data_IF_022313943065
#
_entry.id   IF_022313943065
#
_cell.length_a   1.000
_cell.length_b   1.000
_cell.length_c   1.000
_cell.angle_alpha   90.00
_cell.angle_beta   90.00
_cell.angle_gamma   90.00
#
_symmetry.space_group_name_H-M   'P 1'
#
loop_
_entity.id
_entity.type
_entity.pdbx_description
1 polymer ?
#
# COMPACT_ATOMS: atom_id res chain seq x y z
N UNK A 1 -10.66 26.51 -15.29
CA UNK A 1 -9.94 25.47 -15.78
C UNK A 1 -10.95 23.95 -15.38
N UNK A 2 -11.30 22.75 -16.17
CA UNK A 2 -12.37 22.23 -15.52
C UNK A 2 -11.43 21.13 -15.19
N UNK A 3 -12.24 20.29 -14.22
CA UNK A 3 -11.08 19.20 -13.48
C UNK A 3 -11.60 17.98 -14.26
N UNK A 4 -10.85 17.34 -14.62
CA UNK A 4 -11.38 15.81 -15.46
C UNK A 4 -10.03 14.72 -15.20
N UNK A 5 -10.43 13.79 -14.86
CA UNK A 5 -9.86 12.14 -14.47
C UNK A 5 -8.30 12.24 -15.15
N UNK A 6 -7.65 12.27 -14.15
CA UNK A 6 -5.91 12.46 -13.69
C UNK A 6 -5.90 13.46 -13.29
N UNK A 7 -6.41 15.00 -13.11
CA UNK A 7 -5.67 15.83 -12.40
C UNK A 7 -5.60 15.39 -10.86
N UNK A 8 -4.60 16.03 -11.03
CA UNK A 8 -4.06 16.51 -9.25
C UNK A 8 -4.99 17.83 -8.59
N UNK A 9 -5.76 17.39 -7.88
CA UNK A 9 -6.61 18.17 -6.53
C UNK A 9 -6.69 18.05 -5.40
N UNK A 10 -6.96 19.41 -4.66
CA UNK A 10 -7.00 19.86 -3.21
C UNK A 10 -8.66 19.94 -2.80
N UNK A 11 -8.95 19.69 -1.57
CA UNK A 11 -10.59 19.70 -1.26
C UNK A 11 -10.19 20.83 0.18
N UNK A 12 -10.99 21.98 -0.74
CA UNK A 12 -11.45 23.03 0.05
C UNK A 12 -11.86 23.04 1.56
N UNK A 13 -13.29 22.00 1.97
CA UNK A 13 -13.87 21.61 2.92
C UNK A 13 -12.66 21.38 3.88
N UNK A 14 -11.76 20.55 3.46
CA UNK A 14 -10.74 19.91 4.43
C UNK A 14 -9.15 20.95 4.56
N UNK A 15 -9.24 22.22 4.17
CA UNK A 15 -8.23 22.81 4.10
C UNK A 15 -6.92 23.00 3.45
N UNK A 16 -7.32 21.97 2.56
CA UNK A 16 -6.28 21.50 1.64
C UNK A 16 -4.80 20.98 2.00
N UNK A 17 -5.25 19.82 2.85
CA UNK A 17 -4.64 19.02 3.81
C UNK A 17 -3.58 17.91 2.65
N UNK A 18 -4.46 17.42 1.98
CA UNK A 18 -4.27 16.58 0.95
C UNK A 18 -4.27 16.16 -0.51
N UNK A 19 -3.01 16.06 -1.13
CA UNK A 19 -3.26 16.02 -2.47
C UNK A 19 -3.67 14.48 -3.07
N UNK A 20 -4.74 15.26 -3.79
CA UNK A 20 -5.52 13.45 -4.40
C UNK A 20 -5.56 13.92 -5.88
N UNK A 21 -5.72 12.24 -6.55
CA UNK A 21 -6.32 12.33 -7.75
C UNK A 21 -6.89 12.35 -7.81
N UNK A 22 -7.78 12.47 -9.42
CA UNK A 22 -8.95 12.33 -9.55
C UNK A 22 -8.79 10.99 -10.42
N UNK A 23 -10.36 9.63 -9.62
CA UNK A 23 -10.19 8.86 -9.81
C UNK A 23 -11.08 8.50 -11.43
N UNK A 24 -12.84 9.09 -11.17
CA UNK A 24 -13.72 9.18 -12.03
C UNK A 24 -14.65 10.34 -11.50
N UNK A 25 -15.41 10.89 -12.36
CA UNK A 25 -16.66 12.09 -12.35
C UNK A 25 -17.91 11.40 -12.71
N UNK A 26 -18.75 11.14 -11.89
CA UNK A 26 -20.06 11.23 -12.08
C UNK A 26 -20.65 12.56 -12.63
N UNK A 27 -20.51 12.74 -13.66
CA UNK A 27 -21.05 14.01 -14.60
C UNK A 27 -22.56 14.17 -14.09
N UNK A 28 -23.47 13.48 -13.33
CA UNK A 28 -25.29 13.63 -13.64
C UNK A 28 -25.19 14.12 -11.93
N UNK A 29 -24.33 13.54 -11.21
CA UNK A 29 -24.02 14.02 -9.34
C UNK A 29 -23.36 14.96 -9.33
N UNK A 30 -22.32 15.44 -10.02
CA UNK A 30 -21.13 16.16 -10.01
C UNK A 30 -20.10 16.01 -8.36
N UNK A 31 -20.37 14.71 -8.35
CA UNK A 31 -18.93 14.10 -7.59
C UNK A 31 -18.40 13.51 -8.26
N UNK A 32 -16.83 13.89 -7.89
CA UNK A 32 -15.57 13.09 -7.90
C UNK A 32 -15.23 11.99 -6.80
N UNK A 33 -14.74 11.18 -7.42
CA UNK A 33 -14.09 9.76 -6.67
C UNK A 33 -12.72 10.50 -7.10
N UNK A 34 -11.73 10.22 -5.37
CA UNK A 34 -10.71 11.12 -5.07
C UNK A 34 -9.90 9.60 -4.40
N UNK A 35 -8.29 9.73 -4.86
CA UNK A 35 -7.42 9.19 -4.35
C UNK A 35 -6.21 9.76 -4.08
N UNK A 36 -5.63 9.09 -2.36
CA UNK A 36 -4.70 9.99 -2.37
C UNK A 36 -3.21 10.05 -2.46
N UNK A 37 -2.48 10.73 -2.87
CA UNK A 37 -1.10 10.77 -3.82
C UNK A 37 -0.34 9.81 -3.39
N UNK A 38 0.12 10.28 -2.38
CA UNK A 38 1.01 9.24 -1.21
C UNK A 38 0.77 8.72 -0.11
N UNK A 39 -1.09 8.81 0.18
CA UNK A 39 -1.57 8.80 1.44
C UNK A 39 -2.85 7.55 1.13
N UNK A 40 -2.96 6.24 1.49
CA UNK A 40 -3.34 5.55 1.42
C UNK A 40 -5.15 5.88 1.69
N UNK A 41 -6.07 7.01 1.29
CA UNK A 41 -7.37 7.29 1.36
C UNK A 41 -8.35 7.64 0.25
N UNK A 42 -8.93 7.21 0.18
CA UNK A 42 -10.07 7.16 -0.58
C UNK A 42 -11.32 8.21 -0.43
N UNK A 43 -11.57 9.20 -1.08
CA UNK A 43 -12.76 9.93 -1.14
C UNK A 43 -13.76 10.19 -1.84
N UNK A 44 -15.11 10.69 -1.42
CA UNK A 44 -15.76 11.21 -2.65
C UNK A 44 -15.98 13.07 -1.87
N UNK A 45 -15.83 13.62 -3.18
CA UNK A 45 -16.17 14.89 -3.07
C UNK A 45 -17.20 15.65 -4.25
N UNK A 46 -17.73 16.92 -3.97
CA UNK A 46 -18.22 17.47 -4.80
C UNK A 46 -17.50 18.10 -6.19
N UNK A 47 -17.47 18.55 -7.49
CA UNK A 47 -16.44 19.50 -7.97
C UNK A 47 -16.48 20.75 -7.27
N UNK A 48 -17.04 21.51 -7.01
CA UNK A 48 -17.30 22.62 -6.25
C UNK A 48 -16.38 22.80 -4.94
N UNK A 49 -15.79 21.47 -4.08
CA UNK A 49 -14.89 21.43 -3.36
C UNK A 49 -13.70 21.04 -3.74
N UNK A 50 -13.46 20.89 -5.28
CA UNK A 50 -12.05 20.97 -5.54
C UNK A 50 -11.15 22.19 -6.03
N UNK A 51 -9.91 21.71 -5.99
CA UNK A 51 -9.43 22.74 -6.58
C UNK A 51 -7.75 22.16 -7.24
N UNK A 52 -7.26 22.89 -8.45
CA UNK A 52 -6.04 22.57 -8.71
C UNK A 52 -5.72 23.74 -8.27
N UNK A 53 -4.53 22.32 -7.76
CA UNK A 53 -2.98 23.66 -7.28
C UNK A 53 -2.49 23.96 -8.04
N UNK A 54 -1.52 25.45 -8.39
CA UNK A 54 -0.62 25.27 -9.48
C UNK A 54 0.63 25.09 -9.67
N UNK A 55 1.23 25.33 -10.68
CA UNK A 55 2.61 24.68 -10.90
C UNK A 55 3.20 24.51 -9.74
N UNK A 56 3.85 25.22 -9.07
CA UNK A 56 4.90 25.36 -7.91
C UNK A 56 4.68 25.04 -7.00
N UNK A 57 2.98 24.71 -6.29
CA UNK A 57 2.65 24.11 -5.23
C UNK A 57 2.71 22.30 -5.71
N UNK A 58 2.30 22.35 -7.06
CA UNK A 58 2.59 20.59 -7.06
C UNK A 58 4.22 20.02 -7.26
N UNK A 59 4.99 20.99 -7.80
CA UNK A 59 6.56 20.57 -7.80
C UNK A 59 7.05 20.73 -6.36
N UNK A 60 6.37 21.68 -5.10
CA UNK A 60 6.96 22.27 -3.66
C UNK A 60 6.80 20.67 -3.00
N UNK A 61 5.57 20.11 -3.19
CA UNK A 61 4.98 18.91 -3.19
C UNK A 61 5.81 17.90 -3.18
N UNK A 62 5.80 17.58 -4.63
CA UNK A 62 7.19 16.84 -4.94
C UNK A 62 8.67 16.51 -4.35
N UNK A 63 8.81 17.77 -4.13
CA UNK A 63 10.09 17.76 -4.01
C UNK A 63 10.11 17.60 -1.99
N UNK A 64 8.74 18.01 -1.02
CA UNK A 64 9.13 17.57 0.07
C UNK A 64 8.60 15.82 0.24
N UNK A 65 8.16 15.59 -0.56
CA UNK A 65 7.89 13.72 -0.54
C UNK A 65 8.95 13.18 -1.04
N UNK A 66 9.66 13.49 -2.02
CA UNK A 66 11.10 13.27 -2.22
C UNK A 66 12.05 13.26 -1.29
N UNK A 67 12.22 14.54 -0.46
CA UNK A 67 13.44 14.63 0.58
C UNK A 67 12.76 13.95 1.87
N UNK A 68 11.70 13.58 1.71
CA UNK A 68 11.20 12.57 3.47
C UNK A 68 11.56 10.98 2.83
N UNK A 69 11.29 10.43 1.36
CA UNK A 69 12.00 9.23 0.58
C UNK A 69 13.11 8.92 1.25
N UNK A 70 13.96 10.48 0.97
CA UNK A 70 15.47 10.22 0.63
C UNK A 70 15.60 9.77 2.26
N UNK A 71 15.42 10.90 3.18
CA UNK A 71 15.39 10.45 5.11
C UNK A 71 14.79 9.08 5.11
N UNK A 72 13.95 8.26 4.82
CA UNK A 72 13.49 7.12 5.44
C UNK A 72 14.71 6.42 4.53
N UNK A 73 14.49 6.38 3.79
CA UNK A 73 15.56 5.30 2.95
C UNK A 73 17.28 5.06 3.51
N UNK A 74 18.00 6.41 3.59
CA UNK A 74 18.78 6.88 4.32
C UNK A 74 19.11 6.26 5.86
N UNK A 75 17.98 6.63 6.31
CA UNK A 75 17.88 5.84 8.09
C UNK A 75 17.85 4.08 7.80
N UNK A 76 16.94 3.84 7.22
CA UNK A 76 16.85 2.68 7.08
C UNK A 76 18.16 1.65 6.36
N UNK A 77 19.12 2.47 5.29
CA UNK A 77 20.58 1.94 5.07
C UNK A 77 21.50 2.42 6.18
N UNK A 78 21.50 3.08 6.99
CA UNK A 78 22.25 3.44 7.96
C UNK A 78 21.85 2.34 9.30
N UNK A 79 20.92 1.67 9.56
CA UNK A 79 20.70 0.70 10.75
C UNK A 79 20.76 -0.53 10.46
N UNK A 80 20.83 -0.88 9.10
CA UNK A 80 21.24 -1.78 8.49
C UNK A 80 22.53 -1.81 8.44
N UNK A 81 23.51 -0.90 8.16
CA UNK A 81 24.69 -1.10 8.65
C UNK A 81 25.53 -1.03 10.21
N UNK A 82 24.51 -0.42 10.87
CA UNK A 82 25.06 -0.58 11.99
C UNK A 82 24.82 -2.12 12.72
N UNK A 83 23.80 -2.90 12.25
CA UNK A 83 23.64 -4.28 12.79
C UNK A 83 24.88 -4.58 12.07
N UNK A 84 25.68 -4.67 10.75
CA UNK A 84 26.20 -5.13 10.45
C UNK A 84 27.87 -4.85 10.40
N UNK A 85 28.44 -4.10 11.66
CA UNK A 85 29.30 -3.19 11.89
C UNK A 85 30.74 -4.28 12.71
N UNK A 86 30.20 -5.47 13.09
CA UNK A 86 30.73 -6.41 13.89
C UNK A 86 30.99 -7.93 13.08
N UNK A 87 31.50 -7.74 12.10
CA UNK A 87 32.20 -8.59 11.70
C UNK A 87 33.53 -8.57 10.62
N UNK A 88 33.92 -8.72 11.07
CA UNK A 88 35.82 -9.50 10.36
C UNK A 88 35.03 -10.21 9.04
N UNK A 89 35.68 -10.11 7.90
CA UNK A 89 34.77 -10.97 6.90
C UNK A 89 34.34 -12.44 7.54
N UNK A 90 33.12 -12.47 7.14
CA UNK A 90 32.23 -13.83 7.92
C UNK A 90 32.10 -15.21 6.83
N UNK A 91 32.46 -16.21 7.61
CA UNK A 91 33.05 -17.52 6.72
C UNK A 91 31.38 -17.69 6.32
N UNK A 92 30.15 -16.96 6.25
CA UNK A 92 29.22 -17.27 5.93
C UNK A 92 28.30 -16.13 4.66
N UNK A 93 28.20 -16.87 3.76
CA UNK A 93 27.23 -16.05 2.46
C UNK A 93 25.83 -15.11 2.97
N UNK A 94 25.86 -14.48 2.89
CA UNK A 94 24.80 -13.26 3.89
C UNK A 94 23.44 -13.48 2.40
N UNK A 95 22.28 -14.87 2.73
CA UNK A 95 21.40 -14.59 1.92
C UNK A 95 20.67 -13.58 1.93
N UNK A 96 20.33 -12.64 0.89
CA UNK A 96 18.90 -11.62 1.71
C UNK A 96 17.63 -12.41 1.75
N UNK A 97 16.58 -12.25 2.16
CA UNK A 97 15.11 -12.85 2.14
C UNK A 97 14.41 -11.97 1.31
N UNK A 98 13.49 -12.59 0.30
CA UNK A 98 12.60 -12.31 -0.70
C UNK A 98 11.28 -12.10 -0.27
N UNK A 99 11.30 -11.10 -0.55
CA UNK A 99 9.73 -10.26 -0.05
C UNK A 99 8.65 -10.82 -1.47
N UNK A 100 7.69 -11.34 -0.93
CA UNK A 100 6.35 -11.27 -2.13
C UNK A 100 5.34 -10.26 -1.38
N UNK A 101 4.88 -9.73 -2.28
CA UNK A 101 4.12 -8.42 -1.76
C UNK A 101 3.01 -8.43 -2.76
N UNK A 102 1.17 -8.93 -2.25
CA UNK A 102 0.52 -9.11 -3.37
C UNK A 102 -0.48 -7.14 -2.65
N UNK A 103 -1.01 -6.86 -3.40
CA UNK A 103 -1.66 -5.15 -3.14
C UNK A 103 -2.79 -5.33 -4.05
N UNK A 104 -3.63 -4.52 -3.35
CA UNK A 104 -5.30 -4.43 -4.11
C UNK A 104 -5.15 -3.19 -4.66
N UNK A 105 -4.05 -2.34 -4.86
CA UNK A 105 -4.20 -0.94 -5.18
C UNK A 105 -2.63 -1.00 -6.07
N UNK A 106 -3.01 -0.69 -7.18
CA UNK A 106 -2.23 -0.50 -8.30
C UNK A 106 -1.11 0.62 -7.75
N UNK A 107 -1.21 1.70 -7.92
CA UNK A 107 -0.82 3.30 -7.65
C UNK A 107 0.46 2.36 -6.01
N UNK A 108 -0.76 2.22 -5.29
CA UNK A 108 0.51 1.62 -4.11
C UNK A 108 1.51 1.05 -4.47
N UNK A 109 0.96 -0.15 -5.09
CA UNK A 109 1.87 -1.34 -5.02
C UNK A 109 3.33 -0.81 -5.85
N UNK A 110 3.50 0.17 -6.82
CA UNK A 110 4.07 0.79 -7.45
C UNK A 110 5.12 1.47 -6.57
N UNK A 111 4.61 2.46 -5.30
CA UNK A 111 5.43 3.22 -4.49
C UNK A 111 6.05 1.93 -3.29
N UNK A 112 5.91 0.70 -3.32
CA UNK A 112 6.08 -0.22 -2.65
C UNK A 112 7.47 -0.67 -2.97
N UNK A 113 6.93 -1.19 -4.67
CA UNK A 113 8.48 -1.66 -5.38
C UNK A 113 9.36 -0.86 -5.51
N UNK A 114 9.24 0.67 -5.71
CA UNK A 114 10.20 1.62 -5.70
C UNK A 114 11.22 1.62 -4.62
N UNK A 115 10.15 1.88 -3.30
CA UNK A 115 10.67 1.65 -1.81
C UNK A 115 11.73 0.47 -1.55
N UNK A 116 11.56 -0.61 -2.09
CA UNK A 116 11.62 -2.16 -2.00
C UNK A 116 13.49 -1.97 -2.61
N UNK A 117 12.97 -1.52 -4.17
CA UNK A 117 14.40 -1.25 -5.09
C UNK A 117 15.21 -0.11 -4.58
N UNK A 118 14.93 0.94 -4.28
CA UNK A 118 16.13 1.58 -3.52
C UNK A 118 16.58 1.11 -2.34
N UNK A 119 15.90 0.34 -1.33
CA UNK A 119 16.36 -0.60 -0.21
C UNK A 119 17.38 -1.76 -0.41
N UNK A 120 17.39 -2.44 -1.85
CA UNK A 120 17.92 -3.65 -2.36
C UNK A 120 17.47 -4.69 -1.97
N UNK A 121 16.01 -4.16 -1.59
CA UNK A 121 15.31 -5.83 -1.12
C UNK A 121 15.05 -6.70 -1.95
N UNK A 122 15.50 -7.86 -2.45
CA UNK A 122 14.68 -8.92 -2.94
C UNK A 122 12.91 -9.06 -3.15
N UNK A 123 12.82 -8.99 -4.34
CA UNK A 123 11.10 -8.35 -4.18
C UNK A 123 10.21 -9.39 -5.22
N UNK A 124 9.37 -9.72 -4.96
CA UNK A 124 7.82 -9.41 -6.64
C UNK A 124 6.99 -8.77 -5.79
N UNK A 125 6.37 -8.23 -5.86
CA UNK A 125 5.48 -6.83 -5.93
C UNK A 125 4.53 -7.17 -6.83
N UNK A 126 3.25 -8.06 -6.60
CA UNK A 126 2.17 -7.91 -7.63
C UNK A 126 0.73 -7.13 -7.39
N UNK A 127 0.24 -6.24 -8.08
CA UNK A 127 -0.99 -5.61 -8.24
C UNK A 127 -2.09 -7.00 -8.33
N UNK A 128 -2.62 -7.05 -7.06
CA UNK A 128 -3.70 -8.28 -6.83
C UNK A 128 -5.09 -7.78 -6.21
N UNK A 129 -5.91 -7.66 -6.88
CA UNK A 129 -7.36 -7.08 -6.10
C UNK A 129 -7.56 -7.90 -4.76
N UNK A 130 -7.81 -7.53 -3.79
CA UNK A 130 -8.50 -8.56 -2.61
C UNK A 130 -9.06 -10.08 -2.68
N UNK A 131 -10.29 -9.91 -3.62
CA UNK A 131 -11.06 -11.04 -3.84
C UNK A 131 -10.16 -12.01 -4.67
N UNK A 132 -9.36 -11.47 -5.11
CA UNK A 132 -8.56 -12.80 -5.88
C UNK A 132 -7.37 -13.38 -5.09
N UNK A 133 -6.79 -12.86 -3.98
CA UNK A 133 -5.48 -13.09 -3.32
C UNK A 133 -5.85 -14.25 -2.43
N UNK A 134 -6.67 -14.43 -1.95
CA UNK A 134 -6.60 -16.05 -1.67
C UNK A 134 -7.01 -17.31 -2.69
N UNK A 135 -7.45 -17.21 -3.97
CA UNK A 135 -6.86 -17.95 -5.14
C UNK A 135 -6.15 -17.71 -5.74
N UNK A 136 -4.94 -16.92 -5.60
CA UNK A 136 -3.50 -16.75 -6.16
C UNK A 136 -2.40 -17.00 -5.19
N UNK A 137 -2.36 -16.57 -4.17
CA UNK A 137 -1.64 -16.52 -3.05
C UNK A 137 -0.43 -17.78 -2.94
N UNK A 138 -1.03 -19.22 -3.21
CA UNK A 138 -0.61 -20.37 -3.11
C UNK A 138 0.37 -20.61 -4.16
N UNK A 139 -0.59 -20.30 -5.60
CA UNK A 139 0.58 -20.43 -6.87
C UNK A 139 1.77 -19.16 -6.70
N UNK A 140 1.62 -17.96 -6.36
CA UNK A 140 2.79 -17.26 -6.27
C UNK A 140 3.80 -17.75 -5.05
N UNK A 141 3.14 -18.58 -3.98
CA UNK A 141 4.28 -18.94 -2.92
C UNK A 141 5.25 -20.01 -3.55
N UNK A 142 4.56 -20.74 -4.37
CA UNK A 142 5.38 -21.93 -5.09
C UNK A 142 6.80 -21.51 -6.09
N UNK A 143 5.65 -20.67 -6.95
CA UNK A 143 6.37 -19.88 -7.52
C UNK A 143 7.84 -18.90 -7.56
N UNK A 144 7.61 -18.31 -6.50
CA UNK A 144 8.42 -17.18 -5.73
C UNK A 144 9.56 -17.82 -4.85
N UNK A 145 8.73 -18.71 -4.08
CA UNK A 145 9.53 -19.22 -2.59
C UNK A 145 10.19 -17.89 -1.99
N UNK A 146 9.19 -17.25 -1.43
CA UNK A 146 9.35 -16.36 -0.48
C UNK A 146 9.95 -16.36 0.88
N UNK A 147 10.53 -15.36 1.69
CA UNK A 147 11.04 -15.87 3.19
C UNK A 147 9.68 -14.86 3.82
N UNK A 148 9.17 -13.79 3.13
CA UNK A 148 8.40 -12.79 3.98
C UNK A 148 7.19 -12.63 2.53
N UNK A 149 5.85 -12.42 3.30
CA UNK A 149 4.96 -12.28 2.19
C UNK A 149 4.25 -11.28 2.94
N UNK A 150 3.76 -10.33 2.24
CA UNK A 150 2.79 -9.40 2.62
C UNK A 150 1.39 -9.12 1.32
N UNK A 151 0.23 -9.00 2.27
CA UNK A 151 -0.98 -9.47 1.79
C UNK A 151 -1.75 -8.00 2.26
N UNK A 152 -2.20 -7.31 1.58
CA UNK A 152 -2.57 -5.81 1.43
C UNK A 152 -3.41 -5.81 0.83
N UNK A 153 -4.16 -4.29 1.16
CA UNK A 153 -5.01 -3.69 -0.25
C UNK A 153 -5.77 -2.72 0.90
N UNK A 154 -7.37 -2.33 0.42
CA UNK A 154 -8.00 -1.32 1.06
C UNK A 154 -9.49 -2.48 1.56
N UNK A 155 -9.36 -1.61 2.98
CA UNK A 155 -10.66 -2.07 3.49
C UNK A 155 -11.56 -1.35 4.37
N UNK A 156 -12.60 -1.59 4.53
CA UNK A 156 -13.52 -0.70 5.04
C UNK A 156 -14.95 -1.07 5.75
N UNK A 157 -15.17 -0.07 6.81
CA UNK A 157 -16.82 -0.65 7.48
C UNK A 157 -17.89 -0.68 6.69
N UNK A 158 -18.35 -1.73 6.47
CA UNK A 158 -20.16 -1.33 5.91
C UNK A 158 -20.86 -0.92 7.24
N UNK A 159 -21.10 0.20 6.82
CA UNK A 159 -22.52 0.81 7.69
C UNK A 159 -23.49 -0.36 8.13
N UNK A 160 -23.59 -0.68 9.03
CA UNK A 160 -24.77 -1.37 9.66
C UNK A 160 -25.02 -0.75 10.81
N UNK A 161 -26.52 -0.62 11.66
CA UNK A 161 -27.16 -0.35 13.12
C UNK A 161 -26.42 -1.03 13.92
N UNK A 162 -26.35 -2.15 13.47
CA UNK A 162 -26.04 -3.17 14.81
C UNK A 162 -24.79 -2.57 15.99
N UNK A 163 -24.92 -2.86 17.06
CA UNK A 163 -23.79 -2.43 17.57
C UNK A 163 -22.54 -3.26 18.34
N UNK A 164 -22.31 -4.65 17.58
CA UNK A 164 -21.41 -5.53 18.08
C UNK A 164 -20.20 -5.56 16.95
N UNK A 165 -19.04 -5.21 16.76
CA UNK A 165 -18.05 -5.35 16.16
C UNK A 165 -17.94 -6.54 15.85
N UNK A 166 -17.59 -7.04 14.30
CA UNK A 166 -17.28 -8.15 13.50
C UNK A 166 -16.83 -8.22 12.20
N UNK A 167 -16.08 -9.53 11.75
CA UNK A 167 -15.42 -9.69 10.31
C UNK A 167 -16.27 -9.13 9.44
N UNK A 168 -17.80 -9.62 9.73
CA UNK A 168 -18.74 -9.10 8.58
C UNK A 168 -19.67 -7.39 8.61
N UNK A 169 -18.92 -6.58 9.36
CA UNK A 169 -18.75 -5.75 8.62
C UNK A 169 -17.67 -4.68 7.89
N UNK A 170 -16.95 -5.63 7.53
CA UNK A 170 -15.55 -5.24 6.59
C UNK A 170 -15.72 -5.61 5.12
N UNK A 171 -15.76 -4.89 4.32
CA UNK A 171 -15.08 -5.16 2.88
C UNK A 171 -14.83 -6.43 2.60
N UNK A 172 -13.34 -6.37 2.88
CA UNK A 172 -12.27 -6.96 2.63
C UNK A 172 -11.39 -7.99 3.51
N UNK A 173 -11.53 -7.70 4.78
CA UNK A 173 -10.87 -8.11 5.60
C UNK A 173 -11.49 -10.29 5.44
N UNK A 174 -12.28 -10.60 5.06
CA UNK A 174 -12.50 -11.88 5.11
C UNK A 174 -11.21 -12.20 4.34
N UNK A 175 -10.66 -11.45 2.58
CA UNK A 175 -9.59 -12.49 1.61
C UNK A 175 -8.48 -12.54 2.57
N UNK A 176 -8.19 -11.16 3.66
CA UNK A 176 -6.94 -11.19 3.74
C UNK A 176 -6.83 -12.85 4.98
N UNK A 177 -7.61 -12.64 6.07
CA UNK A 177 -7.65 -14.17 6.43
C UNK A 177 -7.87 -15.09 6.11
N UNK A 178 -8.05 -15.39 5.14
CA UNK A 178 -8.77 -16.37 4.14
C UNK A 178 -6.86 -16.97 3.58
N UNK A 179 -6.80 -16.06 2.55
CA UNK A 179 -4.87 -15.79 2.16
C UNK A 179 -4.02 -16.50 2.86
N UNK A 180 -4.08 -16.01 4.29
CA UNK A 180 -3.35 -15.86 5.65
C UNK A 180 -3.46 -17.74 5.53
N UNK A 181 -4.49 -18.05 5.68
CA UNK A 181 -5.05 -19.55 6.15
C UNK A 181 -4.65 -20.22 4.90
N UNK A 182 -4.63 -20.07 3.59
CA UNK A 182 -4.08 -20.89 2.82
C UNK A 182 -2.29 -20.93 2.50
N UNK A 183 -1.84 -19.63 2.98
CA UNK A 183 -0.26 -19.32 2.89
C UNK A 183 0.16 -20.51 4.09
N UNK A 184 -0.54 -20.08 5.52
CA UNK A 184 -0.33 -21.50 6.84
C UNK A 184 -0.40 -22.76 6.64
N UNK A 185 -0.84 -23.11 5.40
CA UNK A 185 -1.62 -24.52 5.05
C UNK A 185 -0.30 -25.05 3.86
N UNK A 186 0.10 -24.14 3.16
CA UNK A 186 1.69 -24.28 2.55
C UNK A 186 2.64 -24.05 3.69
N UNK A 187 3.12 -23.27 4.22
CA UNK A 187 3.99 -22.93 5.11
C UNK A 187 3.40 -22.95 6.43
N UNK A 188 3.67 -24.23 7.01
CA UNK A 188 2.87 -23.70 9.00
C UNK A 188 4.03 -23.04 9.79
N UNK A 189 5.24 -23.07 9.63
CA UNK A 189 5.95 -22.73 10.64
C UNK A 189 6.08 -21.11 10.26
N UNK A 190 6.25 -20.56 11.33
CA UNK A 190 6.41 -18.87 11.23
C UNK A 190 7.69 -18.71 10.92
N UNK A 191 8.62 -18.91 11.38
CA UNK A 191 9.93 -18.64 10.82
C UNK A 191 10.37 -18.89 9.43
N UNK A 192 10.06 -19.61 8.83
CA UNK A 192 10.30 -20.10 7.38
C UNK A 192 9.32 -18.77 6.30
N UNK A 193 8.23 -18.74 6.84
CA UNK A 193 7.63 -17.96 6.16
C UNK A 193 6.59 -16.78 6.92
N UNK A 194 7.27 -15.15 6.81
CA UNK A 194 6.79 -14.54 7.99
C UNK A 194 5.74 -13.73 7.38
N UNK A 195 4.39 -13.49 7.60
CA UNK A 195 3.45 -12.97 6.88
C UNK A 195 2.71 -11.47 7.83
N UNK A 196 2.93 -10.48 6.84
CA UNK A 196 2.28 -9.51 7.07
C UNK A 196 0.74 -9.27 6.24
N UNK A 197 -0.26 -9.05 7.23
CA UNK A 197 -1.21 -9.03 6.56
C UNK A 197 -2.40 -8.12 6.85
N UNK A 198 -3.33 -7.27 6.08
CA UNK A 198 -4.47 -6.00 6.68
C UNK A 198 -4.50 -5.20 6.00
N UNK A 199 -5.40 -3.81 6.13
CA UNK A 199 -5.82 -3.21 5.12
C UNK A 199 -6.12 -1.73 6.08
N UNK A 200 -5.65 -0.89 5.60
CA UNK A 200 -6.46 0.71 6.84
C UNK A 200 -7.82 0.26 6.94
N UNK A 201 -7.75 0.14 8.25
CA UNK A 201 -9.46 0.22 9.29
C UNK A 201 -9.77 -0.92 9.33
N UNK A 202 -8.89 -2.24 8.69
CA UNK A 202 -9.03 -3.45 9.03
C UNK A 202 -9.54 -3.89 10.88
N UNK A 203 -10.11 -4.87 10.70
CA UNK A 203 -10.30 -5.19 12.32
C UNK A 203 -9.28 -6.01 12.77
#
# INVERSE_FOLDING_TARGET
MEIVKGDIVLRLSHGKDIYFKVESIDKRTQMAMLRGVDIRLCADAPLSDLVKPGIGEIANYRAKSFKLRIEIVSRASRQARFIGKEKKRPDYVEIPGKVLHLDGDADYMEICRKAYNELQIANTSLFLPEIHQPGQVETFLRKYNPDILVLTGHDGMIKSDSGEDGLDKYHNVRYFIEAVQIARSYQPSKDDLVIFAGACQSW
#
